data_IF_178846692222
#
_entry.id   IF_178846692222
#
_cell.length_a   1.000
_cell.length_b   1.000
_cell.length_c   1.000
_cell.angle_alpha   90.00
_cell.angle_beta   90.00
_cell.angle_gamma   90.00
#
_symmetry.space_group_name_H-M   'P 1'
#
loop_
_entity.id
_entity.type
_entity.pdbx_description
1 polymer ?
#
# COMPACT_ATOMS: atom_id res chain seq x y z
N UNK A 1 47.94 15.39 33.12
CA UNK A 1 49.01 15.47 32.82
C UNK A 1 49.17 15.00 31.39
N UNK A 2 50.61 15.73 30.64
CA UNK A 2 51.01 15.86 29.21
C UNK A 2 49.92 15.97 28.70
N UNK A 3 50.03 16.44 27.23
CA UNK A 3 51.44 17.39 26.56
C UNK A 3 52.07 16.08 25.14
N UNK A 4 52.06 15.93 24.26
CA UNK A 4 51.93 17.24 22.98
C UNK A 4 51.83 16.53 21.36
N UNK A 5 51.61 17.11 20.60
CA UNK A 5 51.84 19.03 19.88
C UNK A 5 50.55 18.96 18.73
N UNK A 6 49.86 19.85 18.00
CA UNK A 6 50.85 21.02 17.14
C UNK A 6 51.74 20.18 16.03
N UNK A 7 51.80 20.81 14.84
CA UNK A 7 51.70 22.29 14.11
C UNK A 7 51.13 21.66 12.49
N UNK A 8 50.85 22.71 11.58
CA UNK A 8 50.38 24.34 11.31
C UNK A 8 50.09 24.14 9.79
N UNK A 9 49.16 25.20 9.73
CA UNK A 9 49.00 26.58 8.23
C UNK A 9 49.82 25.90 7.12
N UNK A 10 49.15 25.91 5.93
CA UNK A 10 49.29 27.25 5.35
C UNK A 10 48.10 27.31 3.91
N UNK A 11 47.74 28.50 2.88
CA UNK A 11 47.04 28.82 2.20
C UNK A 11 47.36 29.43 1.18
N UNK A 12 46.43 28.73 -0.22
CA UNK A 12 46.64 29.89 -1.76
C UNK A 12 47.65 30.67 -2.00
N UNK A 13 48.05 30.30 -3.41
CA UNK A 13 47.48 31.70 -4.32
C UNK A 13 46.76 30.89 -5.50
N UNK A 14 47.12 31.88 -6.93
CA UNK A 14 45.83 31.64 -7.93
C UNK A 14 47.14 32.19 -9.31
N UNK A 15 47.53 31.33 -10.05
CA UNK A 15 47.60 32.08 -11.71
C UNK A 15 46.90 31.50 -12.87
N UNK A 16 46.94 32.28 -13.59
CA UNK A 16 46.16 32.12 -15.27
C UNK A 16 47.34 32.61 -16.23
N UNK A 17 46.92 32.75 -17.42
CA UNK A 17 47.44 32.22 -18.62
C UNK A 17 48.05 31.22 -18.88
N UNK A 18 48.68 31.30 -20.08
CA UNK A 18 47.91 31.28 -21.80
C UNK A 18 47.73 30.19 -22.36
N UNK A 19 46.54 30.15 -23.55
CA UNK A 19 47.10 30.85 -25.27
C UNK A 19 47.44 30.10 -26.07
N UNK A 20 46.27 29.36 -26.89
CA UNK A 20 46.82 28.52 -28.05
C UNK A 20 45.30 28.13 -29.08
N UNK A 21 45.64 28.48 -30.38
CA UNK A 21 45.03 27.74 -31.35
C UNK A 21 46.01 26.71 -32.30
N UNK A 22 46.24 25.79 -32.97
CA UNK A 22 44.76 25.75 -33.91
C UNK A 22 44.42 24.38 -33.31
N UNK A 23 43.18 23.16 -34.25
CA UNK A 23 42.77 23.76 -35.67
C UNK A 23 41.95 22.92 -36.27
N UNK A 24 40.61 22.69 -37.02
CA UNK A 24 40.17 21.86 -37.79
C UNK A 24 39.31 20.70 -37.31
N UNK A 25 38.47 20.36 -36.96
CA UNK A 25 37.19 19.52 -36.73
C UNK A 25 35.66 19.42 -37.00
N UNK A 26 35.00 18.63 -37.70
CA UNK A 26 33.68 18.63 -37.72
C UNK A 26 32.82 18.71 -36.43
N UNK A 27 31.68 19.16 -36.09
CA UNK A 27 30.62 19.89 -35.30
C UNK A 27 29.31 19.49 -36.30
N UNK A 28 28.79 18.12 -36.06
CA UNK A 28 27.28 17.75 -36.43
C UNK A 28 26.25 18.52 -35.54
N UNK A 29 25.50 19.64 -36.25
CA UNK A 29 24.44 19.97 -35.12
C UNK A 29 23.17 19.13 -35.57
N UNK A 30 22.39 18.73 -34.19
CA UNK A 30 21.71 17.86 -34.07
C UNK A 30 20.38 18.82 -33.20
N UNK A 31 19.24 18.94 -34.17
CA UNK A 31 18.81 20.13 -33.60
C UNK A 31 18.08 19.75 -31.90
N UNK A 32 18.03 20.20 -31.00
CA UNK A 32 16.75 20.08 -29.86
C UNK A 32 15.22 20.41 -30.09
N UNK A 33 14.40 19.43 -30.40
CA UNK A 33 13.13 19.82 -31.17
C UNK A 33 12.34 20.05 -29.65
N UNK A 34 11.85 21.29 -28.93
CA UNK A 34 11.27 21.74 -28.11
C UNK A 34 9.86 22.54 -28.83
N UNK A 35 8.27 21.68 -28.83
CA UNK A 35 7.10 21.71 -28.93
C UNK A 35 6.36 22.58 -27.66
N UNK A 36 6.34 23.67 -27.74
CA UNK A 36 5.31 24.25 -26.93
C UNK A 36 4.22 24.78 -28.16
N UNK A 37 2.84 24.44 -27.77
CA UNK A 37 1.97 24.22 -28.28
C UNK A 37 1.13 25.95 -27.42
N UNK A 38 1.13 26.97 -28.20
CA UNK A 38 0.04 28.13 -28.07
C UNK A 38 -1.21 27.58 -29.06
N UNK A 39 -1.97 28.87 -28.38
CA UNK A 39 -3.10 28.27 -28.78
C UNK A 39 -3.68 29.59 -29.55
N UNK A 40 -4.23 29.58 -30.93
CA UNK A 40 -5.15 30.51 -31.98
C UNK A 40 -5.62 29.65 -32.71
N UNK A 41 -6.99 30.02 -32.82
CA UNK A 41 -7.46 31.24 -33.70
C UNK A 41 -7.68 31.20 -35.09
N UNK A 42 -8.16 30.71 -36.12
CA UNK A 42 -8.10 31.46 -36.86
C UNK A 42 -9.89 31.45 -37.43
N UNK A 43 -10.68 31.73 -38.01
CA UNK A 43 -12.27 31.54 -38.79
C UNK A 43 -12.32 31.59 -40.24
N UNK A 44 -13.07 30.41 -40.59
CA UNK A 44 -14.24 31.18 -41.79
C UNK A 44 -14.57 29.50 -42.45
N UNK A 45 -15.78 29.94 -42.22
CA UNK A 45 -17.03 29.85 -43.58
C UNK A 45 -18.23 29.76 -42.89
N UNK A 46 -19.02 30.27 -43.23
CA UNK A 46 -20.75 30.58 -43.33
C UNK A 46 -21.37 30.16 -44.61
N UNK A 47 -22.21 29.03 -44.02
CA UNK A 47 -23.67 29.14 -44.54
C UNK A 47 -24.77 28.16 -43.85
N UNK A 48 -25.77 28.99 -42.87
CA UNK A 48 -26.83 29.14 -43.02
C UNK A 48 -27.72 27.46 -42.82
N UNK A 49 -28.77 27.73 -42.76
CA UNK A 49 -30.22 26.80 -42.34
C UNK A 49 -29.71 25.28 -41.41
N UNK A 50 -30.34 24.94 -40.56
CA UNK A 50 -32.04 25.82 -40.19
C UNK A 50 -32.55 24.97 -39.03
N UNK A 51 -33.39 25.69 -37.95
CA UNK A 51 -34.54 25.31 -36.93
C UNK A 51 -35.03 24.39 -37.43
N UNK A 52 -35.16 22.78 -36.57
CA UNK A 52 -36.60 22.39 -36.24
C UNK A 52 -36.26 21.74 -35.24
N UNK A 53 -37.25 21.37 -33.82
CA UNK A 53 -37.46 20.79 -33.22
C UNK A 53 -38.74 19.94 -33.69
N UNK A 54 -38.49 18.61 -33.40
CA UNK A 54 -39.49 17.52 -32.53
C UNK A 54 -39.50 16.39 -32.18
N UNK A 55 -40.25 16.07 -31.36
CA UNK A 55 -40.78 14.26 -31.10
C UNK A 55 -40.19 13.18 -32.78
N UNK A 56 -39.94 12.23 -32.04
CA UNK A 56 -40.35 10.73 -31.38
C UNK A 56 -39.15 9.65 -30.62
N UNK A 57 -39.82 9.57 -29.73
CA UNK A 57 -40.79 8.00 -29.42
C UNK A 57 -39.50 7.13 -28.90
N UNK A 58 -39.13 6.39 -28.14
CA UNK A 58 -38.99 5.35 -27.80
C UNK A 58 -39.76 4.03 -28.29
N UNK A 59 -38.95 3.47 -28.85
CA UNK A 59 -39.19 1.81 -29.67
C UNK A 59 -37.83 1.00 -29.17
N UNK A 60 -38.46 -0.53 -28.68
CA UNK A 60 -37.78 -1.84 -28.61
C UNK A 60 -38.37 -2.16 -29.85
N UNK A 61 -37.93 -2.94 -30.07
CA UNK A 61 -37.43 -4.06 -31.03
C UNK A 61 -36.72 -5.09 -31.05
N UNK A 62 -37.23 -6.36 -30.32
CA UNK A 62 -36.57 -7.77 -30.60
C UNK A 62 -36.84 -8.71 -31.72
N UNK A 63 -35.73 -9.04 -32.74
CA UNK A 63 -35.85 -9.61 -33.33
C UNK A 63 -35.17 -10.72 -33.54
N UNK A 64 -35.53 -12.27 -33.26
CA UNK A 64 -34.88 -13.56 -33.28
C UNK A 64 -35.00 -13.84 -34.20
N UNK A 65 -34.06 -13.83 -35.42
CA UNK A 65 -34.02 -14.54 -36.82
C UNK A 65 -33.65 -15.71 -36.91
N UNK A 66 -34.71 -16.68 -36.60
CA UNK A 66 -34.52 -18.53 -36.38
C UNK A 66 -34.30 -19.17 -38.27
N UNK A 67 -33.24 -19.12 -38.18
CA UNK A 67 -32.81 -19.74 -39.96
C UNK A 67 -32.63 -20.83 -39.52
N UNK A 68 -33.27 -21.41 -39.87
CA UNK A 68 -32.99 -23.30 -40.00
C UNK A 68 -32.23 -23.59 -40.79
N UNK A 69 -31.42 -24.28 -40.77
CA UNK A 69 -30.29 -24.97 -41.98
C UNK A 69 -30.08 -26.11 -42.10
N UNK A 70 -29.77 -26.89 -42.63
CA UNK A 70 -29.82 -28.52 -42.45
C UNK A 70 -28.13 -28.96 -42.36
N UNK A 71 -27.79 -29.61 -41.47
CA UNK A 71 -26.50 -30.42 -41.63
C UNK A 71 -25.67 -30.97 -42.51
N UNK A 72 -24.91 -30.36 -43.10
CA UNK A 72 -24.08 -30.90 -44.02
C UNK A 72 -22.68 -31.67 -43.32
N UNK A 73 -23.08 -32.88 -43.37
CA UNK A 73 -21.46 -33.44 -42.72
C UNK A 73 -20.28 -32.89 -43.84
N UNK A 74 -19.41 -32.46 -43.22
CA UNK A 74 -17.90 -32.44 -43.82
C UNK A 74 -17.45 -33.86 -43.52
N UNK A 75 -16.03 -33.57 -44.59
CA UNK A 75 -15.51 -35.65 -44.67
C UNK A 75 -14.53 -35.39 -43.55
N UNK A 76 -14.18 -36.33 -43.28
CA UNK A 76 -12.82 -36.88 -42.35
C UNK A 76 -11.84 -36.38 -42.86
N UNK A 77 -10.90 -34.81 -42.99
CA UNK A 77 -10.13 -34.11 -42.47
C UNK A 77 -9.15 -34.91 -41.44
N UNK A 78 -8.21 -35.50 -41.38
CA UNK A 78 -7.40 -36.39 -40.31
C UNK A 78 -6.68 -35.10 -39.62
N UNK A 79 -7.49 -35.27 -38.12
CA UNK A 79 -7.12 -33.65 -37.32
C UNK A 79 -5.36 -34.04 -36.71
N UNK A 80 -4.28 -33.48 -37.66
CA UNK A 80 -3.17 -33.38 -36.93
C UNK A 80 -3.12 -32.71 -35.52
N UNK A 81 -2.78 -33.94 -34.63
CA UNK A 81 -2.67 -33.32 -33.12
C UNK A 81 -1.39 -32.53 -32.98
N UNK A 82 -1.67 -31.31 -33.79
CA UNK A 82 -0.37 -30.30 -33.26
C UNK A 82 -0.88 -30.31 -31.57
N UNK A 83 0.61 -30.52 -31.04
CA UNK A 83 0.63 -30.56 -29.40
C UNK A 83 0.00 -29.35 -28.48
N UNK A 84 -1.10 -29.03 -28.34
CA UNK A 84 -1.72 -28.37 -27.37
C UNK A 84 -1.61 -28.99 -26.20
N UNK A 85 -1.40 -27.97 -24.87
CA UNK A 85 -1.61 -28.36 -23.89
C UNK A 85 -1.13 -29.71 -23.21
N UNK A 86 -0.26 -29.94 -23.52
CA UNK A 86 0.56 -30.55 -22.72
C UNK A 86 1.22 -29.15 -21.33
N UNK A 87 0.44 -29.76 -20.45
CA UNK A 87 0.16 -28.69 -19.31
C UNK A 87 1.99 -28.45 -19.09
N UNK A 88 2.35 -27.58 -18.82
CA UNK A 88 3.56 -26.91 -18.54
C UNK A 88 3.19 -26.82 -17.27
N UNK A 89 4.08 -27.56 -16.29
CA UNK A 89 4.07 -27.57 -14.48
C UNK A 89 3.91 -26.17 -14.37
N UNK A 90 3.05 -25.67 -13.71
CA UNK A 90 2.55 -24.29 -13.03
C UNK A 90 3.67 -23.69 -12.65
N UNK A 91 3.90 -22.65 -13.82
CA UNK A 91 6.15 -22.10 -13.21
C UNK A 91 6.11 -21.63 -12.08
N UNK A 92 6.93 -22.99 -11.46
CA UNK A 92 7.02 -21.95 -9.67
C UNK A 92 7.85 -20.89 -9.84
N UNK A 93 7.32 -19.77 -9.34
CA UNK A 93 7.89 -18.86 -9.48
C UNK A 93 8.95 -18.29 -9.07
N UNK A 94 9.94 -17.80 -9.69
CA UNK A 94 11.43 -18.02 -10.33
C UNK A 94 11.90 -17.32 -8.94
N UNK A 95 12.59 -17.88 -7.90
CA UNK A 95 12.87 -17.64 -6.54
C UNK A 95 13.98 -16.34 -6.72
N UNK A 96 12.98 -14.97 -6.20
CA UNK A 96 14.22 -13.81 -6.19
C UNK A 96 15.02 -14.06 -5.24
N UNK A 97 16.19 -13.02 -5.32
CA UNK A 97 17.17 -12.70 -4.96
C UNK A 97 16.91 -11.65 -4.31
N UNK A 98 17.05 -11.47 -2.93
CA UNK A 98 17.07 -10.24 -1.46
C UNK A 98 17.08 -9.06 -2.61
N UNK A 99 16.34 -8.22 -2.17
CA UNK A 99 16.62 -6.47 -3.07
C UNK A 99 18.19 -6.20 -2.83
N UNK A 100 18.55 -5.13 -3.47
CA UNK A 100 19.63 -4.66 -4.22
C UNK A 100 20.74 -4.22 -2.49
N UNK A 101 21.16 -4.55 -2.34
CA UNK A 101 23.00 -4.65 -1.21
C UNK A 101 22.20 -4.94 0.34
N UNK A 102 20.90 -5.74 0.08
CA UNK A 102 20.63 -5.94 1.61
C UNK A 102 21.63 -7.72 1.81
N UNK A 103 21.92 -7.52 2.83
CA UNK A 103 22.91 -8.58 3.53
C UNK A 103 22.41 -9.46 4.65
N UNK A 104 21.90 -10.60 4.57
CA UNK A 104 21.37 -11.58 5.35
C UNK A 104 21.11 -11.23 7.10
N UNK A 105 22.69 -11.66 7.19
CA UNK A 105 23.01 -11.36 8.37
C UNK A 105 23.70 -9.93 9.19
N UNK A 106 23.00 -8.85 8.44
CA UNK A 106 22.81 -7.59 8.76
C UNK A 106 21.66 -7.58 9.36
N UNK A 107 21.40 -7.46 10.95
CA UNK A 107 20.34 -7.62 11.55
C UNK A 107 20.02 -6.09 12.40
N UNK A 108 18.51 -6.20 12.12
CA UNK A 108 17.91 -4.45 12.06
C UNK A 108 17.45 -4.73 13.57
N UNK A 109 18.34 -4.79 14.43
CA UNK A 109 18.49 -4.34 16.09
C UNK A 109 17.15 -4.12 16.68
N UNK A 110 16.88 -2.59 16.19
CA UNK A 110 15.57 -1.92 16.71
C UNK A 110 14.45 -2.57 16.28
N UNK A 111 13.90 -3.00 15.57
CA UNK A 111 12.73 -3.98 15.66
C UNK A 111 13.05 -5.24 16.19
N UNK A 112 13.87 -5.79 15.72
CA UNK A 112 13.72 -6.87 16.56
C UNK A 112 13.57 -7.18 18.13
N UNK A 113 14.25 -6.27 18.80
CA UNK A 113 14.25 -6.15 19.99
C UNK A 113 12.25 -5.59 19.90
N UNK A 114 11.65 -4.79 19.18
CA UNK A 114 10.44 -3.99 19.48
C UNK A 114 9.62 -5.17 19.56
N UNK A 115 9.95 -5.97 18.13
CA UNK A 115 8.81 -7.25 17.76
C UNK A 115 8.45 -8.33 18.56
N UNK A 116 10.24 -8.72 19.14
CA UNK A 116 9.98 -9.78 20.03
C UNK A 116 9.34 -9.25 21.25
N UNK A 117 10.13 -7.94 22.32
CA UNK A 117 8.94 -7.94 23.31
C UNK A 117 7.82 -7.77 23.01
N UNK A 118 6.94 -7.07 21.94
CA UNK A 118 5.80 -6.86 21.83
C UNK A 118 4.95 -8.18 21.59
N UNK A 119 5.63 -9.65 20.77
CA UNK A 119 5.20 -10.89 21.32
C UNK A 119 5.31 -11.58 22.30
N UNK A 120 6.63 -11.69 23.07
CA UNK A 120 7.03 -11.78 24.00
C UNK A 120 6.02 -11.58 25.36
N UNK A 121 5.36 -9.80 25.31
CA UNK A 121 4.45 -9.64 26.06
C UNK A 121 2.92 -10.19 25.78
N UNK A 122 3.00 -10.25 24.93
CA UNK A 122 1.41 -10.84 24.26
C UNK A 122 0.97 -12.27 24.96
N UNK A 123 1.99 -12.52 24.75
CA UNK A 123 1.78 -14.39 24.99
C UNK A 123 1.71 -14.36 26.54
N UNK A 124 1.66 -13.18 27.14
CA UNK A 124 1.76 -13.25 29.28
C UNK A 124 0.20 -12.75 29.10
N UNK A 125 -0.66 -12.35 27.79
CA UNK A 125 -2.06 -12.71 27.55
C UNK A 125 -2.65 -13.85 27.78
N UNK A 126 -1.94 -14.87 28.10
CA UNK A 126 -2.16 -16.12 28.22
C UNK A 126 -2.49 -16.90 30.08
N UNK A 127 -1.64 -16.09 30.65
CA UNK A 127 -1.06 -16.23 32.25
C UNK A 127 -2.63 -15.99 32.87
N UNK A 128 -2.54 -16.45 34.19
CA UNK A 128 -3.36 -16.01 35.36
C UNK A 128 -2.90 -14.81 35.40
N UNK A 129 -4.35 -14.00 36.06
CA UNK A 129 -4.43 -12.33 36.33
C UNK A 129 -3.79 -11.53 35.30
N UNK A 130 -3.54 -12.28 33.63
CA UNK A 130 -3.20 -11.34 32.68
C UNK A 130 -4.55 -11.00 31.79
N UNK A 131 -5.07 -12.78 31.35
CA UNK A 131 -6.59 -13.14 30.71
C UNK A 131 -7.74 -12.04 31.21
N UNK A 132 -8.23 -11.32 30.04
CA UNK A 132 -9.69 -11.24 30.92
C UNK A 132 -10.59 -11.05 29.51
N UNK A 133 -11.83 -11.38 29.88
CA UNK A 133 -12.93 -11.27 28.55
C UNK A 133 -12.76 -9.94 28.05
N UNK A 134 -13.11 -8.78 28.69
CA UNK A 134 -13.10 -7.68 28.91
C UNK A 134 -11.51 -7.03 27.79
N UNK A 135 -10.65 -7.56 28.52
CA UNK A 135 -9.29 -7.62 27.39
C UNK A 135 -9.64 -8.18 26.17
N UNK A 136 -10.46 -9.38 25.76
CA UNK A 136 -10.37 -9.96 24.54
C UNK A 136 -11.03 -9.10 23.49
N UNK A 137 -12.07 -8.75 24.06
CA UNK A 137 -13.29 -7.58 23.41
C UNK A 137 -12.10 -6.02 22.90
N UNK A 138 -12.03 -5.81 24.12
CA UNK A 138 -10.36 -4.31 23.54
C UNK A 138 -9.61 -4.64 22.79
N UNK A 139 -8.85 -5.72 22.72
CA UNK A 139 -8.46 -6.27 21.51
C UNK A 139 -8.73 -6.60 20.35
N UNK A 140 -10.15 -7.16 20.11
CA UNK A 140 -10.53 -6.87 19.07
C UNK A 140 -11.15 -6.11 18.59
N UNK A 141 -11.70 -5.25 19.42
CA UNK A 141 -12.66 -3.66 18.80
C UNK A 141 -11.60 -2.76 18.33
N UNK A 142 -9.96 -2.92 19.50
CA UNK A 142 -8.94 -2.44 18.87
C UNK A 142 -8.68 -2.83 17.75
N UNK A 143 -8.12 -3.96 17.26
CA UNK A 143 -7.85 -4.37 16.04
C UNK A 143 -8.35 -3.82 14.97
N UNK A 144 -9.97 -4.21 15.18
CA UNK A 144 -10.43 -3.35 13.77
C UNK A 144 -10.60 -1.38 13.93
N UNK A 145 -10.35 -0.56 14.63
CA UNK A 145 -10.34 0.62 14.82
C UNK A 145 -8.84 0.53 14.00
N UNK A 146 -7.99 0.31 14.75
CA UNK A 146 -6.46 0.25 14.09
C UNK A 146 -6.46 0.07 12.70
N UNK A 147 -6.72 -1.41 12.49
CA UNK A 147 -6.80 -1.88 11.46
C UNK A 147 -7.53 -1.21 10.14
N UNK A 148 -8.66 -0.89 10.38
CA UNK A 148 -9.56 -0.30 9.35
C UNK A 148 -9.50 1.13 9.17
N UNK A 149 -9.68 1.87 10.40
CA UNK A 149 -9.13 3.31 10.40
C UNK A 149 -8.07 3.53 10.02
N UNK A 150 -6.93 3.18 10.91
CA UNK A 150 -5.60 3.54 10.87
C UNK A 150 -4.81 3.19 9.83
N UNK A 151 -4.69 1.46 9.31
CA UNK A 151 -4.12 1.00 8.14
C UNK A 151 -4.37 1.75 7.18
N UNK A 152 -6.01 0.56 6.89
CA UNK A 152 -6.18 0.41 5.75
C UNK A 152 -7.13 2.16 4.80
N UNK A 153 -7.55 3.14 5.90
CA UNK A 153 -8.45 3.52 5.19
C UNK A 153 -7.56 5.01 4.98
N UNK A 154 -6.70 4.95 6.61
CA UNK A 154 -5.51 6.56 6.13
C UNK A 154 -4.19 6.15 5.78
N UNK A 155 -3.58 4.94 6.23
CA UNK A 155 -2.19 5.02 5.77
C UNK A 155 -2.25 4.72 4.14
N UNK A 156 -2.89 3.62 4.07
CA UNK A 156 -3.44 2.86 2.90
C UNK A 156 -4.00 3.68 1.48
N UNK A 157 -5.16 3.49 1.76
CA UNK A 157 -6.21 4.32 1.09
C UNK A 157 -6.13 6.14 0.10
N UNK A 158 -6.17 6.44 1.71
CA UNK A 158 -5.90 7.85 1.80
C UNK A 158 -4.92 8.51 1.20
N UNK A 159 -3.52 8.46 2.56
CA UNK A 159 -2.24 8.74 2.33
C UNK A 159 -1.64 8.36 0.95
N UNK A 160 -1.68 7.15 0.99
CA UNK A 160 -0.78 6.00 -0.27
C UNK A 160 -1.16 6.32 -1.53
N UNK A 161 -2.47 5.85 -1.87
CA UNK A 161 -3.43 5.87 -2.72
C UNK A 161 -4.07 7.37 -3.88
N UNK A 162 -4.34 7.96 -2.78
CA UNK A 162 -5.22 8.96 -2.72
C UNK A 162 -7.03 8.83 -3.62
N UNK A 163 -7.53 7.91 -3.37
CA UNK A 163 -8.81 7.16 -3.30
C UNK A 163 -9.44 7.99 -2.89
N UNK A 164 -9.42 9.16 -1.79
CA UNK A 164 -10.05 9.76 -0.99
C UNK A 164 -9.61 10.99 -0.74
N UNK A 165 -10.77 12.31 -0.11
CA UNK A 165 -9.80 13.04 0.72
C UNK A 165 -10.52 12.96 1.95
N UNK A 166 -10.35 13.26 3.12
CA UNK A 166 -10.78 14.04 4.54
C UNK A 166 -10.60 14.95 4.98
N UNK A 167 -10.87 16.12 5.98
CA UNK A 167 -11.02 16.99 6.93
C UNK A 167 -9.12 16.97 7.01
N UNK A 168 -8.39 17.78 7.75
CA UNK A 168 -7.25 17.26 8.16
C UNK A 168 -7.23 17.11 9.30
N UNK A 169 -8.17 17.55 9.98
CA UNK A 169 -8.15 16.97 11.79
C UNK A 169 -8.44 15.56 12.11
N UNK A 170 -9.48 14.78 11.55
CA UNK A 170 -9.44 13.86 10.72
C UNK A 170 -8.77 12.53 10.16
N UNK A 171 -8.02 13.06 9.33
CA UNK A 171 -7.12 12.67 8.63
C UNK A 171 -5.38 12.45 9.77
N UNK A 172 -5.70 13.63 10.14
CA UNK A 172 -4.24 13.67 11.76
C UNK A 172 -4.50 12.67 12.78
N UNK A 173 -6.06 12.69 13.04
CA UNK A 173 -6.31 11.64 13.83
C UNK A 173 -6.64 10.34 13.64
N UNK A 174 -6.44 9.93 12.16
CA UNK A 174 -6.65 8.09 11.77
C UNK A 174 -4.70 8.41 11.71
N UNK A 175 -3.91 9.53 11.45
CA UNK A 175 -2.85 8.42 11.89
C UNK A 175 -1.95 8.76 12.91
N UNK A 176 -2.21 9.46 13.91
CA UNK A 176 -1.85 9.01 15.82
C UNK A 176 -3.07 7.18 15.65
N UNK A 177 -3.84 6.85 15.27
CA UNK A 177 -4.42 5.60 15.39
C UNK A 177 -3.73 4.48 14.73
N UNK A 178 -3.43 4.91 13.43
CA UNK A 178 -2.11 4.17 12.89
C UNK A 178 -0.61 3.96 13.37
N UNK A 179 -0.34 4.84 13.98
CA UNK A 179 1.39 4.86 14.72
C UNK A 179 1.10 4.26 15.92
N UNK A 180 0.11 4.19 16.60
CA UNK A 180 -0.12 3.11 17.85
C UNK A 180 0.14 1.33 17.57
N UNK A 181 -0.30 1.64 16.22
CA UNK A 181 0.15 0.11 15.71
C UNK A 181 1.86 -0.27 15.63
N UNK A 182 2.65 0.58 15.59
CA UNK A 182 4.13 0.58 15.30
C UNK A 182 4.58 -0.17 13.72
N UNK A 183 3.53 0.92 13.10
CA UNK A 183 3.58 0.60 11.60
C UNK A 183 4.35 1.51 11.11
N UNK A 184 5.58 1.59 11.50
CA UNK A 184 6.41 3.12 11.16
C UNK A 184 5.73 4.37 11.03
N UNK A 185 6.21 5.55 10.77
CA UNK A 185 5.30 7.22 9.96
C UNK A 185 5.08 7.21 9.40
N UNK A 186 4.08 8.07 8.78
CA UNK A 186 3.26 8.16 7.60
C UNK A 186 3.99 8.10 6.52
N UNK A 187 5.19 9.00 6.58
CA UNK A 187 5.66 9.44 5.29
C UNK A 187 7.03 8.14 5.20
N UNK A 188 6.74 7.50 5.79
CA UNK A 188 7.67 5.90 5.63
C UNK A 188 7.32 4.76 5.27
N UNK A 189 5.98 4.85 5.93
CA UNK A 189 4.73 3.69 4.93
C UNK A 189 4.70 4.20 4.12
N UNK A 190 4.32 5.20 3.38
CA UNK A 190 4.00 5.45 2.15
C UNK A 190 4.68 5.23 1.32
N UNK A 191 6.07 5.62 1.80
CA UNK A 191 7.48 5.53 0.68
C UNK A 191 7.85 4.09 0.26
N UNK A 192 7.25 2.99 1.48
CA UNK A 192 7.99 1.54 1.32
C UNK A 192 6.88 1.50 0.73
N UNK A 193 5.33 1.28 0.65
CA UNK A 193 4.38 1.12 -0.32
C UNK A 193 4.38 0.96 -1.66
N UNK A 194 4.35 2.63 -1.89
CA UNK A 194 4.87 3.06 -3.01
C UNK A 194 5.38 2.26 -3.57
N UNK A 195 7.09 2.10 -3.21
CA UNK A 195 7.71 1.42 -4.05
C UNK A 195 7.79 0.29 -4.50
N UNK A 196 6.57 -0.75 -3.31
CA UNK A 196 5.99 -2.19 -3.62
C UNK A 196 5.38 -2.27 -4.94
N UNK A 197 4.34 -0.86 -4.79
CA UNK A 197 3.39 -1.35 -5.99
C UNK A 197 4.27 -0.71 -6.78
N UNK A 198 5.80 -0.10 -7.29
CA UNK A 198 6.16 0.46 -8.78
C UNK A 198 6.83 -1.21 -8.96
N UNK A 199 7.57 -2.06 -7.78
CA UNK A 199 8.07 -3.25 -8.58
C UNK A 199 7.45 -4.16 -7.48
N UNK A 200 6.14 -4.74 -7.53
CA UNK A 200 5.77 -5.41 -7.21
C UNK A 200 6.30 -7.10 -7.82
N UNK A 201 6.96 -7.89 -6.98
CA UNK A 201 7.38 -8.99 -7.06
C UNK A 201 8.24 -9.05 -8.12
N UNK A 202 9.08 -8.15 -8.30
CA UNK A 202 10.46 -7.64 -8.33
C UNK A 202 11.30 -7.96 -7.80
N UNK A 203 12.87 -8.54 -7.95
CA UNK A 203 13.58 -8.23 -7.11
C UNK A 203 14.10 -6.56 -6.24
N UNK A 204 13.37 -5.45 -6.95
CA UNK A 204 13.29 -4.20 -5.93
C UNK A 204 12.40 -3.89 -4.81
N UNK A 205 11.24 -5.07 -5.01
CA UNK A 205 10.46 -4.50 -4.08
C UNK A 205 11.07 -4.88 -2.17
N UNK A 206 10.59 -4.17 -1.69
CA UNK A 206 10.88 -4.57 0.08
C UNK A 206 10.69 -5.58 0.53
N UNK A 207 9.46 -6.17 -0.12
CA UNK A 207 9.34 -7.36 0.64
C UNK A 207 8.24 -8.66 -0.02
N UNK A 208 8.18 -8.89 -1.15
CA UNK A 208 8.07 -9.78 -2.45
C UNK A 208 8.42 -11.09 -1.74
N UNK A 209 7.06 -12.04 -1.54
CA UNK A 209 6.95 -13.04 -0.97
C UNK A 209 7.89 -14.33 -2.79
N UNK A 210 7.98 -14.03 -3.52
CA UNK A 210 9.23 -14.64 -4.41
C UNK A 210 10.94 -14.98 -3.75
N UNK A 211 10.78 -14.08 -2.98
CA UNK A 211 12.32 -14.45 -2.43
C UNK A 211 12.25 -15.44 -1.04
N UNK A 212 10.77 -15.40 -0.31
CA UNK A 212 10.05 -16.35 0.48
C UNK A 212 9.07 -16.15 1.34
N UNK A 213 8.51 -16.90 1.76
CA UNK A 213 7.63 -16.35 2.46
C UNK A 213 7.76 -15.50 3.52
N UNK A 214 8.59 -16.42 4.47
CA UNK A 214 8.58 -15.31 5.70
C UNK A 214 9.61 -14.28 5.63
N UNK A 215 10.18 -14.29 4.69
CA UNK A 215 11.06 -13.09 3.74
C UNK A 215 9.49 -11.60 3.74
N UNK A 216 8.77 -11.89 3.15
CA UNK A 216 7.89 -11.20 2.86
C UNK A 216 6.41 -10.69 4.39
N UNK A 217 6.51 -11.85 4.86
CA UNK A 217 5.90 -11.58 6.25
C UNK A 217 6.78 -10.80 7.39
N UNK A 218 7.67 -11.03 7.04
CA UNK A 218 8.63 -10.01 8.29
C UNK A 218 9.93 -10.30 8.53
N UNK A 219 10.56 -11.44 7.92
CA UNK A 219 11.83 -11.36 7.47
C UNK A 219 12.57 -9.27 7.11
N UNK A 220 11.74 -8.96 6.06
CA UNK A 220 12.24 -8.12 5.54
C UNK A 220 12.50 -6.42 6.27
N UNK A 221 11.77 -6.50 7.43
CA UNK A 221 11.82 -5.69 8.41
C UNK A 221 12.98 -5.84 9.41
N UNK A 222 13.25 -7.19 9.67
CA UNK A 222 14.15 -7.70 10.51
C UNK A 222 15.83 -7.59 9.89
N UNK A 223 16.10 -7.38 8.72
CA UNK A 223 17.22 -7.32 8.06
C UNK A 223 16.89 -5.71 7.94
N UNK A 224 18.54 -5.38 7.42
CA UNK A 224 18.58 -3.88 7.54
C UNK A 224 18.51 -4.12 5.75
N UNK A 225 17.64 -3.09 5.26
CA UNK A 225 17.87 -2.80 3.81
C UNK A 225 18.13 -1.04 3.72
N UNK A 226 19.43 -1.33 2.68
CA UNK A 226 19.86 0.36 2.24
C UNK A 226 19.42 0.91 1.87
N UNK A 227 18.69 0.70 0.70
CA UNK A 227 17.79 1.52 -0.49
C UNK A 227 16.73 1.82 0.33
N UNK A 228 15.85 1.53 1.85
CA UNK A 228 14.93 2.10 2.35
C UNK A 228 15.65 2.63 3.69
N UNK A 229 16.71 2.47 3.70
CA UNK A 229 17.36 3.60 4.61
C UNK A 229 17.79 4.82 4.92
N UNK A 230 17.95 5.16 2.89
CA UNK A 230 18.50 6.36 2.51
C UNK A 230 17.22 7.07 2.03
N UNK A 231 17.71 8.50 2.69
CA UNK A 231 16.46 9.94 2.55
C UNK A 231 16.03 9.86 1.10
N UNK A 232 16.64 9.66 0.49
CA UNK A 232 16.71 9.57 -0.98
C UNK A 232 14.93 8.70 -1.36
N UNK A 233 14.82 7.95 -0.54
CA UNK A 233 13.69 7.34 -0.85
C UNK A 233 12.15 8.48 -0.89
N UNK A 234 12.04 9.01 0.48
CA UNK A 234 11.53 10.00 0.56
C UNK A 234 11.07 10.72 -0.10
N UNK A 235 12.38 11.80 -0.70
CA UNK A 235 12.49 12.33 -1.96
C UNK A 235 11.66 11.77 -2.97
N UNK A 236 11.18 10.63 -3.07
CA UNK A 236 11.26 9.91 -4.86
C UNK A 236 9.16 9.74 -4.32
N UNK A 237 9.19 8.90 -3.22
CA UNK A 237 8.03 8.48 -2.99
C UNK A 237 7.03 8.76 -1.74
N UNK A 238 7.47 9.86 -1.02
CA UNK A 238 6.66 10.57 0.06
C UNK A 238 6.79 12.11 0.26
N UNK A 239 7.30 12.70 -0.80
CA UNK A 239 7.83 14.01 -0.80
C UNK A 239 6.28 15.27 -0.73
N UNK A 240 4.97 14.30 -0.83
CA UNK A 240 3.95 14.67 -0.67
C UNK A 240 3.20 14.88 0.57
N UNK A 241 3.71 13.91 1.51
CA UNK A 241 3.44 13.56 2.85
C UNK A 241 4.35 14.66 3.91
N UNK A 242 5.37 14.39 3.25
CA UNK A 242 6.19 15.43 4.04
C UNK A 242 6.45 17.10 3.64
N UNK A 243 5.44 17.42 3.26
CA UNK A 243 4.77 19.09 3.11
C UNK A 243 3.95 18.90 4.16
N UNK A 244 3.05 18.54 4.97
CA UNK A 244 2.55 18.59 6.13
C UNK A 244 3.08 18.37 6.57
N UNK A 245 3.51 19.70 8.00
CA UNK A 245 4.19 19.92 9.18
C UNK A 245 3.94 19.41 10.29
N UNK A 246 2.54 18.54 10.36
CA UNK A 246 2.13 17.60 11.08
C UNK A 246 3.40 16.25 10.89
N UNK A 247 3.15 15.80 9.94
CA UNK A 247 3.48 14.53 9.55
C UNK A 247 5.50 14.62 9.54
N UNK A 248 5.83 16.30 9.05
CA UNK A 248 7.26 16.76 9.21
C UNK A 248 8.07 16.46 10.60
N UNK A 249 6.75 16.63 12.02
CA UNK A 249 7.29 16.95 13.17
C UNK A 249 7.13 15.28 13.58
N UNK A 250 6.05 14.39 13.48
CA UNK A 250 5.80 12.55 13.55
C UNK A 250 7.42 12.55 13.12
N UNK A 251 7.97 12.54 11.82
CA UNK A 251 9.06 11.71 11.31
C UNK A 251 10.06 12.58 12.27
N UNK A 252 10.65 13.41 12.29
CA UNK A 252 11.90 14.14 13.43
C UNK A 252 11.96 13.99 14.42
N UNK A 253 10.52 13.61 15.85
CA UNK A 253 10.98 13.73 17.08
C UNK A 253 10.58 12.61 18.02
N UNK A 254 10.82 11.56 16.98
CA UNK A 254 10.27 9.99 17.56
C UNK A 254 9.10 9.93 18.22
N UNK A 255 8.34 10.47 17.84
CA UNK A 255 6.57 10.24 17.67
C UNK A 255 5.77 9.36 17.71
N UNK A 256 6.52 8.14 16.94
CA UNK A 256 6.24 6.69 17.19
C UNK A 256 6.47 6.09 18.51
N UNK A 257 8.01 6.40 18.98
CA UNK A 257 7.65 6.05 20.62
C UNK A 257 7.23 6.53 21.04
N UNK A 258 6.57 7.88 21.77
CA UNK A 258 5.56 8.72 22.38
C UNK A 258 4.51 8.30 22.22
N UNK A 259 3.83 8.07 21.40
CA UNK A 259 2.58 7.14 21.53
C UNK A 259 2.29 6.06 21.70
N UNK A 260 3.27 4.78 21.63
CA UNK A 260 3.23 4.03 21.92
C UNK A 260 3.65 3.60 23.47
N UNK A 261 4.98 3.79 24.19
CA UNK A 261 5.21 4.83 25.48
C UNK A 261 3.76 5.03 25.89
N UNK A 262 3.05 6.12 25.66
CA UNK A 262 1.93 6.66 25.79
C UNK A 262 0.88 6.05 26.20
N UNK A 263 0.73 5.10 25.50
CA UNK A 263 -0.31 4.37 25.11
C UNK A 263 -0.94 3.00 26.37
N UNK A 264 0.25 2.68 26.84
CA UNK A 264 0.68 1.91 27.77
C UNK A 264 -0.04 2.14 29.02
N UNK A 265 0.41 3.67 29.94
CA UNK A 265 -0.10 4.51 30.79
C UNK A 265 -1.75 4.14 31.13
N UNK A 266 -2.36 4.65 29.57
CA UNK A 266 -3.47 5.23 29.47
C UNK A 266 -4.47 3.89 29.08
N UNK A 267 -4.05 2.89 28.71
CA UNK A 267 -4.95 1.93 28.79
C UNK A 267 -4.77 0.90 30.66
N UNK A 268 -3.97 1.29 31.19
CA UNK A 268 -3.27 0.32 32.01
C UNK A 268 -4.91 1.32 33.04
N UNK A 269 -4.40 3.02 33.11
CA UNK A 269 -5.30 3.94 33.75
C UNK A 269 -6.99 3.69 33.43
N UNK A 270 -7.35 3.22 32.27
CA UNK A 270 -8.62 2.99 31.66
C UNK A 270 -9.09 1.55 32.33
N UNK A 271 -8.18 0.88 32.30
CA UNK A 271 -8.90 -0.89 33.21
C UNK A 271 -9.14 -0.72 34.31
N UNK A 272 -7.82 0.09 35.31
CA UNK A 272 -7.91 0.30 36.68
C UNK A 272 -8.89 1.28 37.12
N UNK A 273 -9.10 2.06 36.36
CA UNK A 273 -10.50 3.16 36.67
C UNK A 273 -11.73 2.48 36.60
N UNK A 274 -12.22 1.90 35.40
CA UNK A 274 -12.86 1.22 35.46
C UNK A 274 -13.56 -0.35 36.89
N UNK A 275 -12.70 -0.39 37.11
CA UNK A 275 -12.79 -1.72 38.06
C UNK A 275 -12.62 -1.12 39.17
N UNK A 276 -11.93 0.16 39.54
CA UNK A 276 -12.14 0.77 41.09
C UNK A 276 -13.49 1.13 41.17
N UNK A 277 -14.21 2.28 39.95
CA UNK A 277 -15.04 2.51 40.11
C UNK A 277 -16.60 1.38 40.25
N UNK A 278 -16.19 0.50 39.69
CA UNK A 278 -17.18 -0.88 39.94
C UNK A 278 -17.30 -1.49 41.43
N UNK A 279 -16.28 -0.89 42.20
CA UNK A 279 -16.81 -1.44 43.77
C UNK A 279 -15.59 -2.29 44.25
N UNK A 280 -14.17 -2.87 42.53
CA UNK A 280 -13.21 -3.67 43.65
C UNK A 280 -12.32 -2.97 43.99
N UNK A 281 -11.52 -4.36 44.50
CA UNK A 281 -10.32 -3.94 45.76
C UNK A 281 -8.81 -3.38 44.39
N UNK A 282 -8.58 -2.50 45.39
CA UNK A 282 -6.83 -1.92 45.10
C UNK A 282 -6.28 -3.29 43.70
N UNK A 283 -6.13 -4.25 44.52
CA UNK A 283 -5.47 -5.54 43.51
C UNK A 283 -6.57 -6.17 42.73
N UNK A 284 -7.68 -6.29 42.27
CA UNK A 284 -8.18 -6.74 41.12
C UNK A 284 -8.51 -5.58 40.49
N UNK A 285 -8.48 -4.06 40.68
CA UNK A 285 -8.33 -3.11 40.11
C UNK A 285 -6.85 -2.82 39.10
N UNK A 286 -5.54 -3.15 39.79
CA UNK A 286 -4.60 -3.03 39.18
C UNK A 286 -4.34 -4.17 37.99
N UNK A 287 -4.88 -5.79 38.35
CA UNK A 287 -4.93 -6.64 38.00
C UNK A 287 -5.48 -6.30 36.36
N UNK A 288 -7.34 -5.66 36.39
CA UNK A 288 -7.86 -4.92 35.63
C UNK A 288 -7.07 -4.12 34.71
N UNK A 289 -6.34 -3.40 35.65
CA UNK A 289 -5.66 -2.69 34.34
C UNK A 289 -4.87 -3.19 33.86
N UNK A 290 -4.01 -4.20 34.29
CA UNK A 290 -2.49 -5.21 33.63
C UNK A 290 -3.36 -5.55 32.58
N UNK A 291 -4.67 -6.39 32.74
CA UNK A 291 -5.18 -7.32 31.36
C UNK A 291 -5.76 -6.49 30.55
N UNK A 292 -6.18 -4.99 30.54
CA UNK A 292 -6.81 -4.07 29.43
C UNK A 292 -5.45 -3.52 28.65
N UNK A 293 -4.71 -3.11 29.63
CA UNK A 293 -3.42 -2.72 28.39
C UNK A 293 -2.40 -3.73 28.09
N UNK A 294 -2.38 -4.76 28.56
CA UNK A 294 -1.95 -6.40 27.83
C UNK A 294 -2.73 -6.39 26.43
N UNK A 295 -4.19 -6.45 26.20
CA UNK A 295 -4.72 -6.91 25.31
C UNK A 295 -4.87 -5.58 24.34
N UNK A 296 -5.65 -4.46 24.93
CA UNK A 296 -5.16 -3.26 24.29
C UNK A 296 -4.20 -2.64 23.34
N UNK A 297 -2.69 -2.40 23.85
CA UNK A 297 -1.08 -2.61 23.48
C UNK A 297 -0.73 -3.57 22.74
N UNK A 298 -0.60 -4.68 23.61
CA UNK A 298 0.26 -5.79 22.75
C UNK A 298 -0.23 -6.90 21.95
N UNK A 299 -1.24 -7.34 22.37
CA UNK A 299 -1.82 -8.03 21.72
C UNK A 299 -2.82 -7.45 20.54
N UNK A 300 -3.77 -6.38 20.72
CA UNK A 300 -3.75 -5.67 19.45
C UNK A 300 -2.68 -5.66 18.60
N UNK A 301 -1.56 -5.10 18.76
CA UNK A 301 -0.80 -4.77 17.80
C UNK A 301 -0.05 -5.94 17.26
N UNK A 302 0.00 -7.42 17.58
CA UNK A 302 0.65 -8.16 17.58
C UNK A 302 -0.45 -8.70 16.02
N UNK A 303 -1.73 -8.96 16.45
CA UNK A 303 -2.80 -9.11 15.66
C UNK A 303 -2.98 -8.23 14.59
N UNK A 304 -3.12 -7.38 14.53
CA UNK A 304 -3.09 -5.61 13.48
C UNK A 304 -1.28 -5.95 12.40
N UNK A 305 -0.45 -6.63 13.03
CA UNK A 305 0.89 -6.70 12.02
C UNK A 305 0.67 -7.73 11.51
N UNK A 306 0.86 -8.88 12.42
CA UNK A 306 0.02 -10.59 11.38
C UNK A 306 -0.96 -10.50 10.19
N UNK A 307 -1.64 -9.42 10.71
CA UNK A 307 -3.37 -9.16 9.37
C UNK A 307 -2.10 -8.48 8.36
N UNK A 308 -1.91 -6.98 8.66
CA UNK A 308 -1.33 -6.84 7.56
C UNK A 308 0.00 -7.04 6.86
N UNK A 309 0.81 -8.21 7.82
CA UNK A 309 1.58 -8.77 7.15
C UNK A 309 1.56 -9.90 6.06
N UNK A 310 0.33 -10.37 6.51
CA UNK A 310 -0.70 -11.68 6.02
C UNK A 310 -1.11 -10.81 4.37
N UNK A 311 -1.10 -9.40 4.24
CA UNK A 311 -1.53 -9.30 3.14
C UNK A 311 -0.16 -8.80 2.27
N UNK A 312 0.93 -8.73 2.44
CA UNK A 312 2.26 -9.13 2.31
C UNK A 312 2.23 -10.45 1.56
N UNK A 313 2.45 -10.86 2.28
CA UNK A 313 2.71 -12.83 1.98
C UNK A 313 1.29 -13.60 1.24
N UNK A 314 0.60 -13.58 2.07
CA UNK A 314 -0.40 -14.67 1.45
C UNK A 314 -1.13 -14.03 0.32
N UNK A 315 -1.40 -12.72 0.74
CA UNK A 315 -2.38 -12.30 -0.78
C UNK A 315 -1.37 -12.17 -1.98
N UNK A 316 0.23 -12.59 -2.16
CA UNK A 316 1.11 -12.69 -3.58
C UNK A 316 1.41 -14.24 -3.68
N UNK A 317 0.51 -14.92 -2.95
CA UNK A 317 0.92 -16.10 -3.27
C UNK A 317 -0.48 -17.13 -3.46
N UNK A 318 -1.76 -16.82 -2.66
CA UNK A 318 -2.65 -17.93 -2.49
C UNK A 318 -3.82 -16.87 -2.29
N UNK A 319 -4.52 -17.83 -3.75
CA UNK A 319 -5.77 -16.93 -3.92
C UNK A 319 -6.13 -16.88 -5.48
N UNK A 320 -7.62 -16.10 -5.50
CA UNK A 320 -7.61 -16.87 -7.01
C UNK A 320 -7.71 -15.02 -7.68
N UNK A 321 -7.44 -14.69 -9.13
CA UNK A 321 -7.15 -13.35 -9.67
C UNK A 321 -8.56 -13.23 -10.60
N UNK A 322 -8.99 -11.93 -10.45
CA UNK A 322 -9.95 -11.16 -11.13
C UNK A 322 -9.57 -10.33 -12.35
N UNK A 323 -8.06 -9.76 -12.21
CA UNK A 323 -7.49 -9.59 -13.63
C UNK A 323 -5.99 -9.77 -13.56
N UNK A 324 -5.83 -9.67 -15.05
CA UNK A 324 -4.29 -10.67 -15.10
C UNK A 324 -3.49 -9.02 -15.10
N UNK A 325 -2.64 -9.11 -13.95
CA UNK A 325 -1.77 -7.95 -13.97
C UNK A 325 -0.46 -8.79 -14.34
N UNK A 326 0.94 -7.93 -14.59
CA UNK A 326 2.26 -7.88 -14.38
C UNK A 326 2.66 -8.54 -13.23
N UNK A 327 2.27 -8.74 -11.84
CA UNK A 327 2.60 -9.30 -10.58
C UNK A 327 1.47 -10.32 -10.51
N UNK A 328 2.06 -10.78 -9.47
CA UNK A 328 1.74 -12.22 -8.61
C UNK A 328 0.47 -11.70 -7.39
N UNK A 329 -0.07 -10.83 -7.48
CA UNK A 329 -1.28 -10.13 -6.39
C UNK A 329 -2.13 -11.47 -7.17
N UNK A 330 -3.07 -12.11 -5.60
CA UNK A 330 -4.50 -12.45 -5.75
C UNK A 330 -4.99 -12.30 -4.74
N UNK A 331 -6.22 -12.05 -5.07
CA UNK A 331 -7.84 -12.33 -3.47
C UNK A 331 -7.72 -13.32 -3.16
N UNK A 332 -8.00 -12.98 -1.79
CA UNK A 332 -7.71 -14.10 -0.41
C UNK A 332 -9.16 -13.86 0.13
N UNK A 333 -9.99 -14.88 0.30
CA UNK A 333 -11.49 -14.25 1.12
C UNK A 333 -10.84 -14.65 2.57
N UNK A 334 -10.05 -15.15 3.08
CA UNK A 334 -9.94 -15.34 4.67
C UNK A 334 -8.53 -14.15 5.23
N UNK A 335 -7.97 -13.51 4.15
CA UNK A 335 -7.34 -12.39 4.45
C UNK A 335 -8.45 -11.00 4.62
N UNK A 336 -9.02 -11.00 3.01
CA UNK A 336 -9.91 -10.13 2.77
C UNK A 336 -11.02 -9.83 4.11
N UNK A 337 -11.53 -11.12 4.85
CA UNK A 337 -12.49 -10.90 5.74
C UNK A 337 -11.62 -9.99 7.05
N UNK A 338 -10.74 -11.26 7.60
CA UNK A 338 -9.85 -10.07 8.65
C UNK A 338 -9.26 -8.86 8.54
N UNK A 339 -9.08 -8.95 7.45
CA UNK A 339 -7.73 -7.59 6.60
C UNK A 339 -9.26 -6.20 6.65
N UNK A 340 -10.38 -6.41 6.71
CA UNK A 340 -11.43 -5.22 6.05
C UNK A 340 -11.83 -5.06 5.18
N UNK A 341 -11.33 -5.92 4.04
CA UNK A 341 -11.02 -5.53 2.92
C UNK A 341 -9.55 -5.58 1.82
N UNK A 342 -8.37 -5.15 2.24
CA UNK A 342 -7.45 -5.47 1.89
C UNK A 342 -6.65 -6.58 1.04
N UNK A 343 -7.33 -7.62 1.56
CA UNK A 343 -7.16 -8.67 1.03
C UNK A 343 -8.11 -9.22 -0.23
N UNK A 344 -8.44 -8.33 -1.02
CA UNK A 344 -8.92 -8.48 -2.43
C UNK A 344 -7.49 -7.59 -3.48
N UNK A 345 -6.65 -8.03 -2.86
CA UNK A 345 -5.15 -7.52 -3.65
C UNK A 345 -5.57 -7.80 -4.98
N UNK A 346 -5.94 -8.18 -5.30
CA UNK A 346 -5.21 -8.58 -7.25
C UNK A 346 -6.29 -7.80 -7.80
N UNK A 347 -7.43 -6.88 -6.58
CA UNK A 347 -7.96 -5.95 -7.50
C UNK A 347 -7.72 -4.98 -7.09
N UNK A 348 -7.14 -4.64 -6.17
CA UNK A 348 -6.06 -3.67 -5.30
C UNK A 348 -5.23 -2.95 -6.64
N UNK A 349 -4.19 -4.07 -6.64
CA UNK A 349 -2.93 -4.33 -7.75
C UNK A 349 -3.48 -4.11 -8.84
N UNK A 350 -4.60 -3.85 -9.77
CA UNK A 350 -5.34 -3.69 -10.81
C UNK A 350 -5.69 -2.37 -10.87
N UNK A 351 -6.00 -1.99 -9.55
CA UNK A 351 -6.30 -0.49 -9.62
C UNK A 351 -6.14 0.56 -8.63
N UNK A 352 -4.90 0.93 -7.99
CA UNK A 352 -4.69 1.08 -6.85
C UNK A 352 -4.64 2.13 -6.11
N UNK A 353 -5.77 3.14 -6.80
CA UNK A 353 -6.33 4.36 -6.66
C UNK A 353 -7.83 4.42 -6.54
N UNK A 354 -8.34 3.11 -6.30
CA UNK A 354 -10.00 3.03 -6.45
C UNK A 354 -9.91 2.80 -4.79
N UNK A 355 -11.12 3.56 -4.27
CA UNK A 355 -11.47 3.46 -2.96
C UNK A 355 -11.96 2.27 -2.16
N UNK A 356 -12.44 1.28 -3.36
CA UNK A 356 -13.12 -0.20 -2.97
C UNK A 356 -12.30 -0.89 -4.01
N UNK A 357 -11.96 -2.10 -2.54
CA UNK A 357 -10.98 -2.86 -3.32
C UNK A 357 -11.78 -4.08 -3.45
N UNK A 358 -12.81 -4.38 -2.87
CA UNK A 358 -13.43 -5.43 -2.81
C UNK A 358 -15.04 -5.07 -4.35
N UNK A 359 -14.39 -5.67 -5.49
CA UNK A 359 -15.21 -5.44 -6.88
C UNK A 359 -16.36 -6.27 -7.48
N UNK A 360 -16.28 -7.97 -7.10
CA UNK A 360 -17.59 -8.34 -6.74
C UNK A 360 -18.09 -8.07 -5.80
N UNK A 361 -19.47 -8.45 -6.13
CA UNK A 361 -21.17 -8.27 -5.21
C UNK A 361 -20.70 -8.76 -3.56
N UNK A 362 -19.83 -10.26 -3.51
CA UNK A 362 -19.30 -10.72 -2.17
C UNK A 362 -17.73 -10.83 -1.87
N UNK A 363 -17.08 -9.35 -2.83
CA UNK A 363 -15.90 -9.19 -2.26
C UNK A 363 -16.06 -8.18 -1.25
N UNK A 364 -16.77 -8.61 -0.15
CA UNK A 364 -16.71 -7.61 1.28
C UNK A 364 -15.98 -7.03 1.96
N UNK A 365 -16.00 -5.57 1.54
CA UNK A 365 -14.58 -4.49 2.04
C UNK A 365 -15.27 -3.45 3.08
N UNK A 366 -15.17 -3.80 4.24
CA UNK A 366 -16.00 -3.10 5.66
C UNK A 366 -15.21 -1.82 5.35
N UNK A 367 -13.77 -1.82 4.87
CA UNK A 367 -13.41 -0.35 4.94
C UNK A 367 -13.85 0.46 4.07
N UNK A 368 -14.30 -0.23 2.46
CA UNK A 368 -15.01 0.55 1.50
C UNK A 368 -16.49 1.06 2.24
N UNK A 369 -17.05 0.26 3.00
CA UNK A 369 -18.45 0.54 3.77
C UNK A 369 -18.30 1.84 4.73
N UNK A 370 -17.37 2.04 5.14
CA UNK A 370 -16.80 3.31 6.28
C UNK A 370 -16.67 4.35 4.87
N UNK A 371 -15.96 4.07 4.76
CA UNK A 371 -15.52 5.13 3.00
C UNK A 371 -16.65 5.78 2.79
N UNK A 372 -18.03 5.29 2.65
CA UNK A 372 -19.36 5.41 2.06
C UNK A 372 -20.13 6.31 3.46
N UNK A 373 -19.73 5.34 4.36
CA UNK A 373 -20.33 5.95 5.91
C UNK A 373 -19.80 7.76 6.07
N UNK A 374 -18.55 7.89 6.05
CA UNK A 374 -17.62 8.79 5.94
C UNK A 374 -18.30 9.97 4.72
N UNK A 375 -18.52 9.49 3.68
CA UNK A 375 -18.63 10.37 2.63
C UNK A 375 -20.39 10.90 2.91
N UNK A 376 -21.19 10.03 3.27
CA UNK A 376 -22.57 10.47 3.87
C UNK A 376 -22.49 11.41 4.59
N UNK A 377 -21.74 11.38 5.95
CA UNK A 377 -21.57 12.25 6.39
C UNK A 377 -20.81 13.75 5.92
N UNK A 378 -20.23 13.72 4.87
CA UNK A 378 -19.42 14.50 4.24
C UNK A 378 -18.34 14.83 4.54
N UNK A 379 -17.68 13.71 5.61
CA UNK A 379 -16.44 13.61 5.89
C UNK A 379 -15.34 12.99 5.46
N UNK A 380 -15.88 12.51 3.93
CA UNK A 380 -14.95 12.00 2.95
C UNK A 380 -15.53 12.41 1.72
N UNK A 381 -14.34 13.38 0.64
CA UNK A 381 -14.59 14.08 -0.59
C UNK A 381 -13.70 13.00 -1.53
N UNK A 382 -14.04 13.22 -3.01
CA UNK A 382 -13.15 13.07 -3.86
C UNK A 382 -12.68 11.79 -4.13
N UNK A 383 -14.18 10.69 -3.64
CA UNK A 383 -14.03 9.21 -3.55
C UNK A 383 -14.09 8.51 -4.92
N UNK A 384 -12.46 8.03 -4.94
CA UNK A 384 -12.57 6.85 -6.97
C UNK A 384 -13.63 5.91 -6.52
N UNK A 385 -14.22 5.83 -7.28
CA UNK A 385 -14.84 4.42 -7.18
C UNK A 385 -14.02 3.40 -8.55
N UNK A 386 -13.98 2.56 -8.62
CA UNK A 386 -13.66 1.28 -9.43
C UNK A 386 -13.77 1.76 -10.62
N UNK A 387 -12.32 1.59 -11.50
CA UNK A 387 -12.15 1.87 -12.76
C UNK A 387 -12.95 1.25 -13.59
N UNK A 388 -14.29 1.80 -14.52
CA UNK A 388 -14.66 1.66 -15.39
C UNK A 388 -14.65 0.97 -16.99
N UNK A 389 -12.98 0.79 -17.37
CA UNK A 389 -12.76 0.21 -18.18
C UNK A 389 -11.80 -1.39 -17.45
N UNK A 390 -11.98 -1.41 -16.19
CA UNK A 390 -11.33 -3.28 -15.73
C UNK A 390 -13.22 -3.21 -15.67
N UNK A 391 -14.16 -2.91 -15.65
CA UNK A 391 -15.52 -3.23 -15.02
C UNK A 391 -16.12 -4.14 -16.45
N UNK A 392 -15.49 -3.53 -17.80
CA UNK A 392 -15.62 -3.63 -19.07
C UNK A 392 -14.96 -4.78 -19.86
N UNK A 393 -13.90 -5.17 -19.12
CA UNK A 393 -12.51 -5.76 -19.84
C UNK A 393 -13.56 -7.67 -19.56
N UNK A 394 -12.67 -8.06 -20.69
CA UNK A 394 -12.91 -9.35 -20.73
C UNK A 394 -12.38 -9.92 -20.00
N UNK A 395 -12.30 -11.54 -19.34
CA UNK A 395 -11.86 -12.52 -18.37
C UNK A 395 -10.28 -12.24 -19.04
N UNK A 396 -9.28 -13.01 -18.07
CA UNK A 396 -8.02 -12.95 -18.65
C UNK A 396 -7.66 -12.14 -19.49
N UNK A 397 -8.02 -10.81 -19.56
CA UNK A 397 -7.45 -9.34 -20.86
C UNK A 397 -6.36 -8.83 -19.53
N UNK A 398 -4.73 -9.24 -20.21
CA UNK A 398 -3.61 -8.34 -19.26
C UNK A 398 -3.63 -6.98 -19.24
N UNK A 399 -3.25 -6.98 -18.10
CA UNK A 399 -3.17 -5.10 -17.70
C UNK A 399 -1.98 -5.17 -17.44
N UNK A 400 -1.14 -4.47 -18.49
CA UNK A 400 0.22 -3.62 -17.93
C UNK A 400 0.14 -2.31 -17.21
N UNK A 401 0.21 -2.80 -15.60
CA UNK A 401 0.31 -1.99 -14.65
C UNK A 401 1.62 -0.81 -15.01
N UNK A 402 2.52 -1.14 -15.60
CA UNK A 402 3.91 -0.72 -16.24
C UNK A 402 3.48 -0.44 -17.86
N UNK A 403 3.99 1.18 -18.23
CA UNK A 403 4.33 1.65 -19.69
C UNK A 403 5.26 0.77 -20.01
N UNK A 404 5.04 0.66 -21.43
CA UNK A 404 5.87 0.40 -22.20
C UNK A 404 7.12 0.40 -21.73
N UNK A 405 7.92 1.10 -21.56
CA UNK A 405 9.27 1.34 -21.35
C UNK A 405 8.98 0.96 -19.73
N UNK A 406 8.77 0.64 -19.13
CA UNK A 406 9.22 -0.34 -17.76
C UNK A 406 8.98 0.81 -16.42
N UNK A 407 8.44 2.07 -16.65
CA UNK A 407 8.12 3.12 -16.02
C UNK A 407 6.13 2.83 -15.75
N UNK A 408 6.40 3.21 -14.60
CA UNK A 408 4.67 2.95 -14.37
C UNK A 408 3.94 4.15 -14.88
N UNK A 409 2.47 3.56 -15.05
CA UNK A 409 1.52 4.88 -15.30
C UNK A 409 1.40 6.19 -14.48
N UNK A 410 0.92 7.35 -14.75
CA UNK A 410 0.89 8.73 -13.62
C UNK A 410 -0.77 8.70 -13.19
#
# INVERSE_FOLDING_TARGET
>A
MAECQSKHDTARPVSAFQGGRPGGGSWENKQICSKVYTRAHENSCIRSWGYSADNCVWRRDWYLDFAMTTPRRPATKAAALVAADLVLPLAVPARLPLPAGVKPFRFNWPHILVISAYHAAALLAFMPGYFSWSGLVVALLGTHLCGLFGINLCYHRLLTHRGLKCPKWLEHAMVIVAMSCLQETPARWVAVHRRHHQFADEQPDPHSPLANFFWAHMGWILVNQPELARLGIYQRYAKDILRDRFYLALERNNWLAWINLGQMPLFFGAGLAVAWLSGQTPGAAAESGLSIMMFAVFVRTVLVWHITWAVNSVTHLWGYRNYETDEDSRNNFLVGFISNGEGWHNNHHADPRSARHGHRRWEIDNTWLTIRFLAWLGLATDVVAPNAHLAGRPPGSRLTTRGTTGVPAE
#
